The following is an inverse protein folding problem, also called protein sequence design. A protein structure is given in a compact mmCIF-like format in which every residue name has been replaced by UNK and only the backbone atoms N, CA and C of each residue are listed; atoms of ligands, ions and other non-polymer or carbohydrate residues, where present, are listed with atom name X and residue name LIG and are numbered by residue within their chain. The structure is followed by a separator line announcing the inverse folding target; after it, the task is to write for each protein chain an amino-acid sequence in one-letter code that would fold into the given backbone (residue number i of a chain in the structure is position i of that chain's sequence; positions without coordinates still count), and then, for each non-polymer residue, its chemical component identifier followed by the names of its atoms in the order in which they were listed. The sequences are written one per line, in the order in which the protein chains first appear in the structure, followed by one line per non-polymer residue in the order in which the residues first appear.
data_IF_426967586066
#
_entry.id   IF_426967586066
#
_cell.length_a   1.000
_cell.length_b   1.000
_cell.length_c   1.000
_cell.angle_alpha   90.00
_cell.angle_beta   90.00
_cell.angle_gamma   90.00
#
_symmetry.space_group_name_H-M   'P 1'
#
loop_
_entity.id
_entity.type
_entity.pdbx_description
1 polymer ?
#
# COMPACT_ATOMS: atom_id res chain seq x y z
N UNK A 1 -57.28 -24.34 58.19
CA UNK A 1 -56.45 -25.40 57.52
C UNK A 1 -55.57 -24.68 56.22
N UNK A 2 -55.47 -23.21 56.24
CA UNK A 2 -54.95 -22.75 55.23
C UNK A 2 -53.15 -22.82 55.29
N UNK A 3 -52.56 -22.46 56.22
CA UNK A 3 -51.12 -22.25 56.10
C UNK A 3 -50.32 -23.44 55.41
N UNK A 4 -50.87 -24.92 55.77
CA UNK A 4 -49.95 -25.75 55.74
C UNK A 4 -49.45 -25.66 54.17
N UNK A 5 -50.35 -25.54 52.64
CA UNK A 5 -50.71 -25.61 52.01
C UNK A 5 -49.38 -24.27 51.22
N UNK A 6 -49.38 -23.38 51.16
CA UNK A 6 -48.82 -22.24 51.23
C UNK A 6 -46.88 -22.77 51.61
N UNK A 7 -46.67 -22.84 52.74
CA UNK A 7 -45.07 -23.49 53.38
C UNK A 7 -45.06 -24.32 52.23
N UNK A 8 -45.68 -25.36 51.43
CA UNK A 8 -45.02 -26.22 50.97
C UNK A 8 -44.98 -26.12 49.44
N UNK A 9 -45.83 -24.69 49.26
CA UNK A 9 -45.18 -23.91 47.65
C UNK A 9 -44.32 -22.97 47.65
N UNK A 10 -44.03 -22.54 49.06
CA UNK A 10 -43.07 -21.60 49.03
C UNK A 10 -41.38 -22.25 49.28
N UNK A 11 -41.60 -23.42 49.82
CA UNK A 11 -40.67 -24.42 49.77
C UNK A 11 -40.09 -24.69 48.59
N UNK A 12 -40.93 -25.39 47.98
CA UNK A 12 -40.54 -26.04 46.32
C UNK A 12 -40.72 -25.01 45.52
N UNK A 13 -40.80 -23.57 45.48
CA UNK A 13 -40.41 -22.61 44.80
C UNK A 13 -38.83 -22.20 44.96
N UNK A 14 -38.58 -22.23 46.39
CA UNK A 14 -37.48 -21.68 46.89
C UNK A 14 -36.50 -23.30 46.64
N UNK A 15 -36.82 -24.14 46.56
CA UNK A 15 -35.69 -25.46 46.17
C UNK A 15 -35.76 -25.19 44.56
N UNK A 16 -36.68 -24.93 43.79
CA UNK A 16 -36.30 -24.77 42.66
C UNK A 16 -35.37 -23.72 42.14
N UNK A 17 -35.63 -22.65 42.83
CA UNK A 17 -34.55 -21.45 42.24
C UNK A 17 -33.31 -22.37 42.52
N UNK A 18 -33.25 -22.65 44.07
CA UNK A 18 -31.44 -23.08 44.29
C UNK A 18 -30.88 -24.05 43.61
N UNK A 19 -32.22 -25.12 43.33
CA UNK A 19 -31.98 -25.80 41.82
C UNK A 19 -31.08 -24.96 40.53
N UNK A 20 -31.92 -24.13 40.30
CA UNK A 20 -32.21 -23.40 38.93
C UNK A 20 -30.61 -22.95 39.12
N UNK A 21 -30.34 -22.08 40.40
CA UNK A 21 -29.05 -21.22 40.40
C UNK A 21 -27.70 -22.62 40.27
N UNK A 22 -28.34 -23.77 40.98
CA UNK A 22 -27.01 -24.97 40.83
C UNK A 22 -26.53 -25.12 39.77
N UNK A 23 -28.23 -25.22 38.96
CA UNK A 23 -27.58 -25.86 37.49
C UNK A 23 -26.89 -24.49 36.71
N UNK A 24 -27.27 -23.38 36.44
CA UNK A 24 -26.67 -22.50 35.95
C UNK A 24 -24.74 -21.76 36.48
N UNK A 25 -24.76 -22.31 37.81
CA UNK A 25 -23.52 -22.28 38.64
C UNK A 25 -22.53 -24.16 37.88
N UNK A 26 -23.68 -24.80 37.78
CA UNK A 26 -22.50 -26.13 36.75
C UNK A 26 -22.38 -25.32 35.24
N UNK A 27 -23.55 -25.25 34.97
CA UNK A 27 -23.61 -25.04 33.32
C UNK A 27 -21.98 -24.02 33.23
N UNK A 28 -22.16 -22.44 33.76
CA UNK A 28 -21.22 -21.81 33.78
C UNK A 28 -19.59 -22.38 34.29
N UNK A 29 -19.11 -23.36 34.96
CA UNK A 29 -18.35 -24.28 35.15
C UNK A 29 -17.68 -25.35 34.56
N UNK A 30 -18.90 -26.10 33.93
CA UNK A 30 -18.20 -27.18 32.14
C UNK A 30 -18.42 -26.20 31.19
N UNK A 31 -18.98 -25.07 30.88
CA UNK A 31 -18.87 -24.06 29.59
C UNK A 31 -17.55 -23.31 29.38
N UNK A 32 -16.91 -23.33 30.59
CA UNK A 32 -15.21 -22.43 29.91
C UNK A 32 -14.67 -23.13 29.18
N UNK A 33 -14.29 -24.06 28.96
CA UNK A 33 -13.91 -24.85 27.50
C UNK A 33 -14.36 -24.26 26.18
N UNK A 34 -15.47 -24.07 26.05
CA UNK A 34 -16.15 -23.56 25.06
C UNK A 34 -15.92 -22.14 24.32
N UNK A 35 -15.77 -21.40 25.46
CA UNK A 35 -15.47 -19.94 25.36
C UNK A 35 -13.99 -20.02 25.42
N UNK A 36 -13.27 -20.65 25.59
CA UNK A 36 -11.32 -20.43 25.22
C UNK A 36 -11.69 -20.87 23.82
N UNK A 37 -12.21 -21.87 23.75
CA UNK A 37 -12.20 -22.24 22.41
C UNK A 37 -12.51 -21.05 21.47
N UNK A 38 -13.77 -20.67 21.52
CA UNK A 38 -14.42 -19.76 20.90
C UNK A 38 -13.33 -17.93 20.21
N UNK A 39 -13.00 -18.05 21.90
CA UNK A 39 -12.19 -17.16 22.06
C UNK A 39 -10.67 -17.18 21.07
N UNK A 40 -10.29 -18.45 21.25
CA UNK A 40 -8.84 -18.70 20.44
C UNK A 40 -9.20 -18.40 18.87
N UNK A 41 -10.51 -18.79 18.50
CA UNK A 41 -10.79 -19.07 16.94
C UNK A 41 -10.60 -17.71 16.94
N UNK A 42 -11.38 -16.70 17.40
CA UNK A 42 -11.68 -15.53 17.33
C UNK A 42 -10.29 -14.32 17.07
N UNK A 43 -9.55 -15.12 17.84
CA UNK A 43 -7.89 -14.36 17.21
C UNK A 43 -7.38 -14.77 16.47
N UNK A 44 -7.20 -16.20 15.90
CA UNK A 44 -6.49 -16.19 14.44
C UNK A 44 -7.65 -16.03 13.39
N UNK A 45 -8.41 -15.89 13.55
CA UNK A 45 -9.58 -15.59 12.22
C UNK A 45 -9.42 -14.25 12.47
N UNK A 46 -8.65 -13.23 13.08
CA UNK A 46 -8.61 -11.87 13.31
C UNK A 46 -7.57 -11.87 12.61
N UNK A 47 -6.09 -12.34 13.41
CA UNK A 47 -4.59 -12.33 12.86
C UNK A 47 -4.75 -12.44 11.67
N UNK A 48 -5.33 -13.66 10.64
CA UNK A 48 -5.86 -13.92 9.28
C UNK A 48 -6.47 -12.80 8.23
N UNK A 49 -7.05 -12.32 9.00
CA UNK A 49 -7.88 -10.79 8.60
C UNK A 49 -6.57 -9.67 8.38
N UNK A 50 -5.47 -9.75 9.34
CA UNK A 50 -4.88 -8.73 9.23
C UNK A 50 -3.83 -9.35 8.76
N UNK A 51 -2.94 -10.65 8.61
CA UNK A 51 -2.22 -10.64 7.75
C UNK A 51 -2.42 -10.48 5.63
N UNK A 52 -3.59 -10.16 5.82
CA UNK A 52 -4.40 -9.62 4.59
C UNK A 52 -3.84 -8.33 4.17
N UNK A 53 -4.60 -7.43 5.24
CA UNK A 53 -4.23 -6.07 5.41
C UNK A 53 -2.57 -5.63 5.21
N UNK A 54 -1.42 -6.47 5.97
CA UNK A 54 -0.39 -6.58 6.42
C UNK A 54 0.49 -6.39 5.05
N UNK A 55 0.13 -7.57 4.20
CA UNK A 55 0.66 -7.92 3.08
C UNK A 55 0.33 -6.89 1.91
N UNK A 56 -0.93 -6.48 1.91
CA UNK A 56 -1.24 -4.93 0.83
C UNK A 56 -1.18 -4.22 1.31
N UNK A 57 -0.35 -3.74 2.55
CA UNK A 57 -0.53 -2.29 2.91
C UNK A 57 0.98 -1.91 3.54
N UNK A 58 1.26 -2.87 4.46
CA UNK A 58 2.46 -2.58 5.23
C UNK A 58 3.68 -3.60 4.81
N UNK A 59 3.58 -4.88 4.26
CA UNK A 59 4.73 -5.35 3.45
C UNK A 59 5.74 -4.57 3.12
N UNK A 60 5.78 -3.81 2.56
CA UNK A 60 6.94 -3.09 1.62
C UNK A 60 7.69 -2.08 1.83
N UNK A 61 7.44 -1.25 3.60
CA UNK A 61 7.94 -1.19 4.76
C UNK A 61 8.47 -1.84 5.46
N UNK A 62 7.70 -3.06 5.98
CA UNK A 62 7.88 -3.86 7.14
C UNK A 62 8.70 -5.57 6.99
N UNK A 63 8.64 -5.64 6.00
CA UNK A 63 9.21 -7.13 5.28
C UNK A 63 7.95 -7.57 4.96
N UNK A 64 8.16 -8.87 4.45
CA UNK A 64 6.78 -9.72 3.74
C UNK A 64 6.33 -10.49 4.61
N UNK A 65 7.05 -11.08 5.90
CA UNK A 65 6.72 -11.70 7.12
C UNK A 65 7.17 -10.55 8.00
N UNK A 66 7.12 -9.60 8.54
CA UNK A 66 7.06 -8.38 9.32
C UNK A 66 8.53 -8.63 9.77
N UNK A 67 9.51 -8.86 9.46
CA UNK A 67 11.12 -9.08 10.13
C UNK A 67 11.73 -7.69 9.70
N UNK A 68 11.51 -6.79 9.62
CA UNK A 68 11.64 -5.23 9.25
C UNK A 68 12.38 -5.46 7.96
N UNK A 69 12.08 -3.75 7.46
CA UNK A 69 13.14 -3.31 6.47
C UNK A 69 13.40 -1.89 6.59
N UNK A 70 12.48 -1.07 6.00
CA UNK A 70 12.69 0.56 6.08
C UNK A 70 11.96 0.90 7.81
N UNK A 71 10.68 -0.29 8.00
CA UNK A 71 10.41 0.41 8.95
C UNK A 71 11.19 -0.57 9.92
N UNK A 72 10.63 -0.99 11.35
CA UNK A 72 11.41 -1.86 12.19
C UNK A 72 10.92 -3.01 11.99
N UNK A 73 10.81 -4.45 12.64
CA UNK A 73 10.65 -5.51 12.53
C UNK A 73 9.36 -5.63 13.76
N UNK A 74 8.32 -6.21 12.87
CA UNK A 74 6.41 -5.98 13.56
C UNK A 74 6.78 -7.33 13.93
N UNK A 75 6.80 -8.81 13.05
CA UNK A 75 7.08 -10.04 14.02
C UNK A 75 7.72 -10.41 15.11
N UNK A 76 8.05 -9.79 16.15
CA UNK A 76 9.26 -10.62 16.98
C UNK A 76 8.55 -10.90 18.08
N UNK A 77 8.90 -11.74 19.16
CA UNK A 77 9.00 -12.48 20.35
C UNK A 77 8.65 -11.32 21.07
N UNK A 78 9.31 -10.20 20.95
CA UNK A 78 9.13 -9.25 21.71
C UNK A 78 7.83 -7.99 21.45
N UNK A 79 7.08 -8.36 20.48
CA UNK A 79 5.88 -7.92 20.59
C UNK A 79 4.74 -8.41 20.97
N UNK A 80 4.60 -9.31 21.05
CA UNK A 80 3.97 -10.21 21.74
C UNK A 80 3.73 -10.19 23.52
N UNK A 81 2.40 -10.45 23.97
CA UNK A 81 2.68 -10.64 25.54
C UNK A 81 3.11 -11.17 26.18
N UNK A 82 3.15 -12.85 25.43
CA UNK A 82 4.19 -13.84 25.94
C UNK A 82 5.64 -13.81 26.00
N UNK A 83 5.74 -12.70 25.99
CA UNK A 83 7.64 -12.35 25.67
C UNK A 83 7.20 -11.01 27.12
N UNK A 84 6.60 -10.15 26.84
CA UNK A 84 6.70 -8.85 27.52
C UNK A 84 5.95 -8.89 28.69
N UNK A 85 5.03 -9.72 29.17
CA UNK A 85 5.08 -9.80 30.53
C UNK A 85 4.56 -10.94 31.37
N UNK A 86 4.11 -10.75 32.66
CA UNK A 86 3.44 -12.09 34.17
C UNK A 86 2.08 -11.44 33.97
N UNK A 87 1.56 -10.32 33.25
CA UNK A 87 -0.01 -9.98 33.78
C UNK A 87 -0.49 -9.32 32.82
N UNK A 88 -1.90 -9.83 32.53
CA UNK A 88 -2.78 -9.89 31.10
C UNK A 88 -3.23 -8.38 30.97
N UNK A 89 -2.96 -7.23 32.05
CA UNK A 89 -3.22 -5.63 31.79
C UNK A 89 -2.24 -4.86 30.88
N UNK A 90 -1.50 -5.66 30.72
CA UNK A 90 0.41 -5.53 29.89
C UNK A 90 -0.30 -5.52 28.39
N UNK A 91 -1.38 -6.48 27.86
CA UNK A 91 -1.57 -6.55 26.91
C UNK A 91 -2.37 -5.24 26.18
N UNK A 92 -3.09 -5.00 26.56
CA UNK A 92 -4.08 -3.92 26.37
C UNK A 92 -3.32 -2.30 26.35
N UNK A 93 -2.04 -2.49 26.89
CA UNK A 93 -1.29 -1.10 26.78
C UNK A 93 -0.36 -1.60 25.86
N UNK A 94 0.34 -2.58 25.30
CA UNK A 94 0.87 -2.82 24.40
C UNK A 94 0.41 -2.64 22.74
N UNK A 95 -1.07 -3.12 23.24
CA UNK A 95 -2.03 -2.86 21.73
C UNK A 95 -2.59 -1.56 21.64
N UNK A 96 -2.96 -1.04 22.84
CA UNK A 96 -3.75 0.81 22.66
C UNK A 96 -2.01 1.29 21.86
N UNK A 97 -1.20 1.05 22.36
CA UNK A 97 0.29 1.59 21.18
C UNK A 97 0.58 1.21 20.29
N UNK A 98 -0.22 0.05 19.54
CA UNK A 98 0.48 -0.23 18.14
C UNK A 98 -0.78 0.75 17.80
N UNK A 99 -2.12 0.31 17.94
CA UNK A 99 -3.47 1.07 17.84
C UNK A 99 -3.36 2.42 17.69
N UNK A 100 -3.11 3.26 18.70
CA UNK A 100 -2.46 5.04 18.21
C UNK A 100 -1.16 4.77 16.91
N UNK A 101 -0.22 4.00 16.90
CA UNK A 101 0.83 3.98 15.96
C UNK A 101 0.17 3.82 14.58
N UNK A 102 -0.83 2.99 14.02
CA UNK A 102 -1.34 2.68 13.22
C UNK A 102 -2.34 3.62 12.75
N UNK A 103 -3.33 3.84 13.86
CA UNK A 103 -4.02 5.08 13.42
C UNK A 103 -3.45 6.71 12.86
N UNK A 104 -2.56 6.96 13.57
CA UNK A 104 -1.52 8.37 13.37
C UNK A 104 -1.00 8.34 12.78
N UNK A 105 -0.40 7.04 12.66
CA UNK A 105 1.02 7.04 11.66
C UNK A 105 2.31 7.91 12.74
N UNK A 106 3.43 7.99 12.12
CA UNK A 106 4.48 8.46 12.77
C UNK A 106 4.92 9.78 12.31
N UNK A 107 4.71 10.66 13.14
CA UNK A 107 5.43 11.81 12.41
C UNK A 107 7.26 12.27 12.07
N UNK A 108 7.57 12.68 11.48
CA UNK A 108 8.74 12.72 11.16
C UNK A 108 9.54 11.40 10.75
N UNK A 109 8.15 10.39 10.05
CA UNK A 109 8.63 9.12 9.69
C UNK A 109 8.12 9.05 7.94
N UNK A 110 8.71 8.39 7.28
CA UNK A 110 7.64 7.28 6.10
C UNK A 110 6.13 6.64 6.52
N UNK A 111 5.86 6.27 7.65
CA UNK A 111 4.61 5.80 7.79
C UNK A 111 3.62 6.90 7.79
N UNK A 112 2.55 6.93 7.35
CA UNK A 112 1.10 8.11 7.36
C UNK A 112 -0.04 7.16 8.25
N UNK A 113 -0.11 8.07 8.86
CA UNK A 113 -2.09 7.66 9.38
C UNK A 113 -2.86 6.79 8.31
N UNK A 114 -3.07 5.83 9.09
CA UNK A 114 -3.99 5.19 8.27
C UNK A 114 -5.44 5.29 8.72
N UNK A 115 -5.74 5.44 10.13
CA UNK A 115 -7.11 5.39 10.08
C UNK A 115 -8.15 6.43 9.28
N UNK A 116 -9.28 6.44 9.00
CA UNK A 116 -10.15 6.78 8.36
C UNK A 116 -10.49 8.38 8.69
N UNK A 117 -10.24 8.68 10.20
CA UNK A 117 -10.33 10.03 10.70
C UNK A 117 -9.37 11.06 11.04
N UNK A 118 -8.20 10.06 10.21
CA UNK A 118 -7.07 11.02 9.93
C UNK A 118 -6.38 10.90 8.47
N UNK A 119 -7.19 10.46 7.88
CA UNK A 119 -7.24 10.77 6.29
C UNK A 119 -6.88 9.13 5.63
N UNK A 120 -6.74 8.19 6.87
CA UNK A 120 -6.52 7.13 6.07
C UNK A 120 -7.11 5.83 5.28
N UNK A 121 -6.94 5.06 5.13
CA UNK A 121 -8.19 4.00 4.28
C UNK A 121 -8.35 3.13 5.48
N UNK A 122 -8.38 2.81 6.64
CA UNK A 122 -8.36 1.80 7.60
C UNK A 122 -9.37 2.39 8.60
N UNK A 123 -10.70 1.48 8.74
CA UNK A 123 -11.69 1.83 9.74
C UNK A 123 -11.11 0.78 11.19
N UNK A 124 -11.67 1.16 12.26
CA UNK A 124 -11.51 0.44 13.77
C UNK A 124 -11.01 -0.81 13.50
N UNK A 125 -12.04 -1.60 12.87
CA UNK A 125 -12.26 -3.09 12.89
C UNK A 125 -11.11 -3.70 11.98
N UNK A 126 -10.41 -2.94 11.20
CA UNK A 126 -8.78 -3.44 10.37
C UNK A 126 -7.82 -3.24 11.14
N UNK A 127 -7.90 -2.12 11.90
CA UNK A 127 -6.73 -1.66 12.45
C UNK A 127 -6.81 -2.67 13.62
N UNK A 128 -7.87 -3.17 14.06
CA UNK A 128 -8.08 -4.40 15.22
C UNK A 128 -7.27 -5.44 15.02
N UNK A 129 -7.69 -6.04 13.50
CA UNK A 129 -6.89 -7.07 13.48
C UNK A 129 -5.63 -6.77 12.78
N UNK A 130 -5.29 -5.69 12.49
CA UNK A 130 -4.11 -5.90 12.16
C UNK A 130 -2.77 -5.97 13.71
N UNK A 131 -3.02 -4.99 14.55
CA UNK A 131 -2.94 -4.95 15.93
C UNK A 131 -2.77 -6.50 16.22
N UNK A 132 -4.04 -7.33 16.32
CA UNK A 132 -3.84 -8.92 16.89
C UNK A 132 -2.95 -9.15 16.28
N UNK A 133 -2.85 -9.48 14.80
CA UNK A 133 -1.88 -10.09 14.17
C UNK A 133 -0.33 -10.03 14.77
N UNK A 134 0.27 -8.76 14.72
CA UNK A 134 1.42 -7.92 15.68
C UNK A 134 1.35 -8.62 17.23
N UNK A 135 0.82 -8.58 17.94
CA UNK A 135 0.58 -8.55 19.07
C UNK A 135 0.41 -10.00 19.84
N UNK A 136 -0.19 -10.67 18.85
CA UNK A 136 -0.66 -12.36 19.56
C UNK A 136 -0.02 -13.40 18.69
N UNK A 137 0.52 -13.60 17.73
CA UNK A 137 1.15 -13.85 16.91
C UNK A 137 0.25 -15.45 16.62
N UNK A 138 -1.25 -15.22 16.81
CA UNK A 138 -2.26 -16.57 16.71
C UNK A 138 -1.94 -17.44 15.05
N UNK A 139 -2.13 -18.36 15.89
CA UNK A 139 -2.03 -19.91 14.67
C UNK A 139 -0.88 -19.45 13.75
N UNK A 140 -1.01 -19.34 12.03
CA UNK A 140 -0.51 -19.74 11.38
C UNK A 140 -0.22 -17.96 10.66
N UNK A 141 -0.69 -17.01 11.27
CA UNK A 141 -0.95 -15.65 10.52
C UNK A 141 -0.06 -14.73 9.73
N UNK A 142 0.94 -15.12 9.91
CA UNK A 142 1.92 -14.61 9.59
C UNK A 142 2.94 -15.41 8.59
N UNK A 143 2.60 -16.66 8.80
CA UNK A 143 2.84 -17.52 6.99
C UNK A 143 2.25 -17.34 6.26
N UNK A 144 0.69 -16.93 6.52
CA UNK A 144 -0.36 -16.55 5.81
C UNK A 144 0.16 -15.18 4.96
N UNK A 145 0.57 -14.40 5.90
CA UNK A 145 0.80 -13.04 5.20
C UNK A 145 2.16 -13.00 4.34
N UNK A 146 3.18 -13.78 4.74
CA UNK A 146 4.11 -14.02 3.99
C UNK A 146 3.53 -14.64 3.15
N UNK A 147 2.86 -15.60 2.58
CA UNK A 147 2.25 -16.39 1.04
C UNK A 147 1.57 -15.46 0.21
N UNK A 148 0.46 -14.33 0.76
CA UNK A 148 -0.12 -13.45 0.27
C UNK A 148 1.35 -12.11 -0.08
N UNK A 149 2.11 -11.80 0.28
CA UNK A 149 3.33 -11.37 -0.09
C UNK A 149 3.93 -11.33 -1.06
N UNK A 150 4.26 -12.62 -1.33
CA UNK A 150 4.94 -13.52 -2.40
C UNK A 150 4.25 -13.82 -3.69
N UNK A 151 2.52 -13.90 -3.28
CA UNK A 151 1.52 -13.67 -4.64
C UNK A 151 1.48 -12.26 -5.47
N UNK A 152 1.49 -11.52 -4.46
CA UNK A 152 1.70 -9.73 -5.00
C UNK A 152 2.87 -9.29 -5.46
N UNK A 153 3.87 -9.90 -5.26
CA UNK A 153 5.37 -9.71 -5.41
C UNK A 153 5.92 -10.48 -7.05
N UNK A 154 5.21 -12.02 -7.02
CA UNK A 154 5.44 -12.37 -8.08
C UNK A 154 4.06 -11.74 -9.53
N UNK A 155 3.02 -10.95 -8.93
CA UNK A 155 1.85 -10.56 -10.18
C UNK A 155 2.74 -8.95 -9.73
N UNK A 156 3.62 -8.61 -9.23
CA UNK A 156 3.98 -7.72 -9.69
C UNK A 156 5.39 -7.51 -10.68
N UNK A 157 5.93 -8.92 -10.18
CA UNK A 157 7.40 -8.89 -11.05
C UNK A 157 6.47 -9.59 -12.85
N UNK A 158 5.18 -10.04 -12.44
CA UNK A 158 4.83 -10.29 -14.27
C UNK A 158 4.39 -9.25 -14.79
N UNK A 159 3.92 -7.94 -13.86
CA UNK A 159 3.77 -6.44 -14.38
C UNK A 159 4.66 -6.11 -15.26
N UNK A 160 6.02 -5.82 -14.24
CA UNK A 160 6.92 -5.48 -14.52
C UNK A 160 7.47 -6.30 -15.96
N UNK A 161 7.86 -7.35 -15.63
CA UNK A 161 8.25 -8.41 -17.02
C UNK A 161 6.87 -7.59 -18.44
N UNK A 162 5.99 -7.33 -17.94
CA UNK A 162 5.16 -6.99 -19.42
C UNK A 162 5.43 -5.34 -19.59
N UNK A 163 5.70 -4.43 -19.14
CA UNK A 163 6.22 -3.48 -19.06
C UNK A 163 7.57 -3.26 -19.41
N UNK A 164 8.75 -4.13 -19.02
CA UNK A 164 9.74 -4.29 -19.89
C UNK A 164 9.92 -4.98 -21.07
N UNK A 165 9.19 -5.83 -21.31
CA UNK A 165 8.46 -6.55 -22.81
C UNK A 165 8.09 -4.99 -23.69
N UNK A 166 7.13 -4.49 -23.11
CA UNK A 166 6.63 -3.54 -24.28
C UNK A 166 7.58 -2.81 -24.63
N UNK A 167 8.26 -2.39 -23.42
CA UNK A 167 9.34 -0.87 -23.53
C UNK A 167 10.30 -1.45 -24.62
N UNK A 168 10.85 -2.70 -24.44
CA UNK A 168 11.42 -3.60 -25.02
C UNK A 168 11.16 -3.49 -26.73
N UNK A 169 10.21 -4.06 -26.53
CA UNK A 169 9.25 -4.52 -28.25
C UNK A 169 9.39 -2.77 -29.24
N UNK A 170 9.61 -1.72 -28.91
CA UNK A 170 9.12 -0.53 -28.58
C UNK A 170 7.35 -0.94 -28.14
N UNK A 171 7.33 0.59 -27.57
CA UNK A 171 5.97 0.96 -28.00
C UNK A 171 6.54 1.80 -29.61
N UNK A 172 6.44 0.93 -30.12
CA UNK A 172 6.53 1.18 -31.56
C UNK A 172 5.85 2.72 -32.02
N UNK A 173 6.37 3.75 -32.92
CA UNK A 173 6.16 4.61 -33.17
C UNK A 173 4.87 4.40 -34.64
N UNK A 174 5.10 2.83 -35.00
CA UNK A 174 4.12 1.73 -35.65
C UNK A 174 2.42 1.74 -34.82
N UNK A 175 2.92 1.46 -33.61
CA UNK A 175 1.92 0.50 -32.72
C UNK A 175 1.08 1.77 -32.26
N UNK A 176 1.91 3.02 -31.75
CA UNK A 176 0.92 4.06 -31.81
C UNK A 176 0.14 4.76 -32.88
N UNK A 177 1.09 4.58 -34.01
CA UNK A 177 0.58 5.16 -35.60
C UNK A 177 -0.63 4.39 -35.85
N UNK A 178 -0.33 3.38 -36.10
CA UNK A 178 -1.44 1.93 -36.09
C UNK A 178 -2.72 2.03 -35.44
N UNK A 179 -2.37 2.42 -33.89
CA UNK A 179 -3.20 2.75 -33.08
C UNK A 179 -3.96 3.90 -33.41
N UNK A 180 -3.76 5.33 -33.58
CA UNK A 180 -4.15 5.99 -34.39
C UNK A 180 -4.90 6.05 -35.66
N UNK A 181 -4.22 5.47 -36.76
CA UNK A 181 -4.69 5.66 -38.13
C UNK A 181 -5.82 4.57 -37.47
N UNK A 182 -6.26 3.45 -37.29
CA UNK A 182 -7.16 2.71 -37.02
C UNK A 182 -8.50 3.26 -36.25
N UNK A 183 -7.73 4.28 -35.24
CA UNK A 183 -9.44 5.37 -34.34
C UNK A 183 -9.32 6.49 -35.48
N UNK A 184 -8.58 6.97 -36.50
CA UNK A 184 -9.08 7.80 -37.36
C UNK A 184 -9.78 6.94 -38.12
N UNK A 185 -9.53 5.91 -39.00
CA UNK A 185 -10.48 5.14 -39.96
C UNK A 185 -11.56 4.58 -39.47
N UNK A 186 -11.62 4.37 -38.18
CA UNK A 186 -12.85 3.62 -37.47
C UNK A 186 -14.14 5.02 -37.28
N UNK A 187 -13.52 5.84 -37.14
CA UNK A 187 -14.34 7.04 -36.52
C UNK A 187 -14.90 8.33 -37.62
N UNK A 188 -14.62 7.59 -38.57
CA UNK A 188 -15.45 7.94 -40.03
C UNK A 188 -16.23 10.10 -39.85
N UNK A 189 -15.15 10.64 -39.24
CA UNK A 189 -15.04 11.98 -38.83
C UNK A 189 -15.76 12.62 -37.71
N UNK A 190 -16.13 11.78 -36.43
CA UNK A 190 -16.24 12.33 -34.70
C UNK A 190 -15.28 11.61 -34.09
N UNK A 191 -14.03 12.29 -34.09
CA UNK A 191 -13.31 11.54 -32.84
C UNK A 191 -13.89 12.34 -31.55
N UNK A 192 -14.52 11.93 -30.60
CA UNK A 192 -14.20 12.49 -29.45
C UNK A 192 -13.08 12.76 -28.58
N UNK A 193 -13.74 14.30 -27.96
CA UNK A 193 -12.58 15.27 -27.36
C UNK A 193 -11.64 14.48 -26.30
N UNK A 194 -12.79 13.62 -25.73
CA UNK A 194 -11.96 12.42 -24.92
C UNK A 194 -10.44 11.97 -25.16
N UNK A 195 -10.30 10.98 -26.68
CA UNK A 195 -9.52 10.82 -26.74
C UNK A 195 -8.38 11.44 -27.36
N UNK A 196 -8.98 12.94 -27.84
CA UNK A 196 -7.51 13.70 -28.23
C UNK A 196 -7.18 14.26 -26.69
N UNK A 197 -7.87 14.31 -25.75
CA UNK A 197 -7.20 14.64 -24.24
C UNK A 197 -6.38 13.93 -23.66
N UNK A 198 -7.02 12.43 -23.93
CA UNK A 198 -6.00 11.68 -23.15
C UNK A 198 -4.97 11.27 -24.10
N UNK A 199 -4.78 11.91 -25.55
CA UNK A 199 -3.51 11.51 -26.20
C UNK A 199 -2.38 12.90 -25.90
N UNK A 200 -3.07 13.73 -25.61
CA UNK A 200 -2.48 14.65 -25.24
C UNK A 200 -1.55 14.79 -23.42
N UNK A 201 -2.35 14.20 -22.68
CA UNK A 201 -2.06 14.07 -21.38
C UNK A 201 -0.68 12.72 -21.48
N UNK A 202 -0.99 11.75 -22.21
CA UNK A 202 0.29 10.93 -22.31
C UNK A 202 1.78 11.43 -22.81
N UNK A 203 1.47 12.73 -23.94
CA UNK A 203 2.58 13.36 -24.80
C UNK A 203 2.93 14.38 -23.61
N UNK A 204 2.44 14.99 -22.68
CA UNK A 204 2.49 15.63 -21.46
C UNK A 204 3.29 15.12 -20.69
N UNK A 205 2.97 13.80 -19.79
CA UNK A 205 3.47 12.95 -19.20
C UNK A 205 5.25 12.32 -19.19
N UNK A 206 5.02 12.61 -21.02
CA UNK A 206 6.49 12.07 -21.35
C UNK A 206 7.55 13.19 -21.70
N UNK A 207 7.03 14.00 -21.97
CA UNK A 207 8.00 15.45 -21.79
C UNK A 207 8.25 15.82 -20.64
N UNK A 208 7.62 15.91 -19.55
CA UNK A 208 7.97 15.91 -17.79
C UNK A 208 9.24 14.90 -17.95
N UNK A 209 9.20 13.74 -18.10
CA UNK A 209 10.24 12.75 -18.21
C UNK A 209 11.64 12.80 -18.63
N UNK A 210 11.88 13.90 -19.63
CA UNK A 210 12.36 13.88 -20.59
C UNK A 210 13.34 15.51 -20.02
N UNK A 211 12.44 16.43 -19.81
CA UNK A 211 13.28 17.60 -19.69
C UNK A 211 13.67 17.20 -17.65
N UNK A 212 12.84 16.16 -17.28
CA UNK A 212 13.75 16.19 -15.84
C UNK A 212 14.78 15.67 -15.82
N UNK A 213 15.18 14.75 -17.19
CA UNK A 213 16.26 14.06 -17.17
C UNK A 213 17.76 14.84 -17.60
N UNK A 214 17.55 15.75 -18.69
CA UNK A 214 18.13 17.29 -18.54
C UNK A 214 19.25 17.79 -17.27
N UNK A 215 18.27 17.77 -16.65
CA UNK A 215 18.64 18.36 -14.76
C UNK A 215 19.37 17.25 -14.28
N UNK A 216 19.39 16.21 -14.61
CA UNK A 216 19.66 15.01 -13.75
C UNK A 216 20.92 15.14 -13.04
N UNK A 217 21.88 15.33 -13.29
CA UNK A 217 23.06 15.54 -12.79
C UNK A 217 23.48 16.90 -11.94
N UNK A 218 22.70 17.87 -12.25
CA UNK A 218 22.83 19.31 -11.58
C UNK A 218 21.78 18.84 -10.27
N UNK A 219 20.25 18.09 -10.27
CA UNK A 219 19.66 17.80 -9.51
C UNK A 219 20.33 16.77 -8.31
N UNK A 220 21.36 15.96 -9.06
CA UNK A 220 22.04 15.20 -8.17
C UNK A 220 22.92 15.64 -7.79
N UNK A 221 23.71 16.93 -8.12
CA UNK A 221 24.52 17.35 -7.38
C UNK A 221 23.98 18.59 -6.00
N UNK A 222 22.97 19.11 -6.35
CA UNK A 222 22.34 20.31 -5.44
C UNK A 222 21.87 19.05 -4.31
N UNK A 223 21.25 18.22 -4.47
CA UNK A 223 20.43 17.33 -3.64
C UNK A 223 21.95 16.39 -2.52
N UNK A 224 22.55 16.17 -3.41
CA UNK A 224 23.75 15.94 -2.35
C UNK A 224 24.94 16.99 -1.51
N UNK A 225 24.64 18.34 -2.10
CA UNK A 225 24.86 19.45 -1.24
C UNK A 225 24.30 19.87 -0.47
N UNK A 226 22.78 19.36 -0.09
CA UNK A 226 21.82 19.83 0.63
C UNK A 226 21.56 21.00 0.64
N UNK A 227 21.47 22.07 -1.21
CA UNK A 227 20.80 23.13 -1.20
C UNK A 227 19.68 23.67 -1.93
N UNK A 228 18.99 24.01 -0.63
CA UNK A 228 17.47 24.34 -0.87
C UNK A 228 17.47 24.96 -1.91
N UNK A 229 18.35 26.58 -2.05
CA UNK A 229 17.73 27.11 -2.73
C UNK A 229 18.15 27.05 -4.32
N UNK A 230 19.26 26.29 -4.84
CA UNK A 230 19.73 25.55 -5.89
C UNK A 230 18.57 24.72 -6.45
N UNK A 231 17.95 24.24 -5.21
CA UNK A 231 16.62 23.16 -5.83
C UNK A 231 15.60 23.72 -6.04
N UNK A 232 14.87 24.56 -5.73
CA UNK A 232 14.07 25.56 -5.80
C UNK A 232 14.68 25.75 -7.14
N UNK A 233 15.79 26.57 -7.70
CA UNK A 233 15.90 27.54 -8.79
C UNK A 233 15.83 26.22 -9.65
N UNK A 234 16.22 25.19 -9.81
CA UNK A 234 16.41 23.71 -11.06
C UNK A 234 15.02 23.63 -11.34
N UNK A 235 14.15 23.15 -10.10
CA UNK A 235 12.48 23.30 -10.11
C UNK A 235 11.75 23.97 -11.23
N UNK A 236 11.96 25.64 -10.97
CA UNK A 236 11.49 26.70 -11.64
C UNK A 236 11.81 26.17 -13.14
N UNK A 237 13.40 25.97 -13.34
CA UNK A 237 14.18 26.12 -14.82
C UNK A 237 13.27 25.15 -15.39
N UNK A 238 12.94 23.39 -14.70
CA UNK A 238 12.57 22.51 -14.90
C UNK A 238 10.99 22.58 -15.66
N UNK A 239 10.27 23.62 -15.07
CA UNK A 239 9.22 24.29 -15.15
C UNK A 239 9.11 24.90 -16.76
N UNK A 240 9.89 25.97 -16.39
CA UNK A 240 9.91 26.71 -17.61
C UNK A 240 10.01 25.97 -18.98
N UNK A 241 11.18 24.94 -19.24
CA UNK A 241 11.93 24.61 -19.77
C UNK A 241 10.31 23.01 -20.61
N UNK A 242 9.55 22.66 -19.67
CA UNK A 242 8.79 21.85 -19.89
C UNK A 242 7.67 22.50 -21.19
N UNK A 243 7.22 23.68 -20.53
CA UNK A 243 6.24 24.60 -20.94
C UNK A 243 7.26 25.02 -22.41
N UNK A 244 7.99 25.90 -22.36
CA UNK A 244 8.68 25.64 -24.00
C UNK A 244 8.69 24.35 -24.42
N UNK A 245 9.10 23.30 -24.20
CA UNK A 245 8.80 22.11 -25.62
C UNK A 245 7.39 21.32 -25.28
N UNK A 246 6.73 21.79 -24.72
CA UNK A 246 5.01 21.81 -25.02
C UNK A 246 4.86 22.58 -26.18
N UNK A 247 5.18 23.93 -25.96
CA UNK A 247 4.41 24.57 -27.05
C UNK A 247 5.45 24.87 -28.69
N UNK A 248 6.33 24.24 -28.34
CA UNK A 248 7.10 23.76 -29.84
C UNK A 248 6.58 22.44 -30.29
N UNK A 249 5.84 21.42 -29.52
CA UNK A 249 5.78 19.85 -30.00
C UNK A 249 3.92 20.73 -30.44
N UNK A 250 3.03 21.68 -29.80
CA UNK A 250 1.94 22.19 -30.58
C UNK A 250 2.10 22.80 -31.69
N UNK A 251 3.11 23.83 -31.84
CA UNK A 251 3.81 24.33 -33.22
C UNK A 251 4.08 23.32 -34.18
N UNK A 252 4.58 22.50 -33.91
CA UNK A 252 4.72 21.68 -34.95
C UNK A 252 3.82 20.64 -35.13
N UNK A 253 2.70 19.71 -34.65
CA UNK A 253 1.59 19.20 -34.52
C UNK A 253 0.56 20.01 -35.41
N UNK A 254 1.38 21.26 -35.70
CA UNK A 254 -0.20 22.14 -36.79
C UNK A 254 0.60 22.77 -37.46
N UNK A 255 2.36 22.26 -37.83
CA UNK A 255 2.83 22.94 -39.46
C UNK A 255 2.81 21.44 -39.91
N UNK A 256 2.51 21.50 -41.64
CA UNK A 256 2.40 20.86 -42.82
C UNK A 256 3.99 21.08 -42.73
N UNK A 257 4.52 19.38 -42.21
CA UNK A 257 5.89 19.46 -41.76
C UNK A 257 6.73 18.59 -43.02
N UNK A 258 7.94 18.77 -43.70
CA UNK A 258 8.51 18.85 -44.24
C UNK A 258 9.27 17.79 -44.37
N UNK A 259 10.16 16.91 -45.15
CA UNK A 259 10.52 15.11 -44.46
C UNK A 259 11.40 15.14 -43.58
N UNK A 260 12.39 16.04 -43.44
CA UNK A 260 13.88 16.69 -42.49
C UNK A 260 13.85 16.55 -41.07
N UNK A 261 12.13 17.64 -40.45
CA UNK A 261 12.06 17.29 -39.67
C UNK A 261 11.11 15.81 -39.06
N UNK A 262 10.84 15.26 -39.72
CA UNK A 262 10.12 13.81 -39.39
C UNK A 262 10.80 12.29 -39.42
N UNK A 263 12.09 13.03 -40.27
CA UNK A 263 13.33 11.65 -39.67
C UNK A 263 13.90 12.36 -38.90
N UNK A 264 14.28 13.47 -38.14
CA UNK A 264 14.60 14.20 -36.56
C UNK A 264 14.10 13.57 -35.34
N UNK A 265 12.21 13.50 -35.78
CA UNK A 265 11.69 12.90 -34.71
C UNK A 265 11.34 11.69 -34.74
N UNK A 266 11.82 10.83 -35.62
CA UNK A 266 12.07 9.44 -36.04
C UNK A 266 13.42 9.00 -35.02
N UNK A 267 13.86 9.66 -35.01
CA UNK A 267 15.60 9.66 -34.17
C UNK A 267 15.62 9.77 -32.77
N UNK A 268 14.71 10.75 -32.32
CA UNK A 268 14.48 11.47 -31.32
C UNK A 268 13.61 10.17 -30.94
N UNK A 269 12.61 10.09 -30.67
CA UNK A 269 11.48 8.97 -30.80
C UNK A 269 12.42 7.24 -30.40
N UNK A 270 13.15 7.15 -30.96
CA UNK A 270 14.05 5.42 -31.36
C UNK A 270 15.05 5.68 -29.68
N UNK A 271 15.56 7.09 -29.56
CA UNK A 271 16.46 6.93 -28.39
C UNK A 271 15.44 7.10 -27.03
N UNK A 272 14.38 8.04 -26.96
CA UNK A 272 13.54 7.60 -25.77
C UNK A 272 12.78 5.64 -25.50
N UNK A 273 12.97 5.18 -26.66
CA UNK A 273 12.30 3.81 -26.40
C UNK A 273 13.32 3.10 -26.15
N UNK A 274 14.26 3.13 -26.65
CA UNK A 274 16.22 2.77 -25.63
C UNK A 274 15.86 2.97 -23.83
N UNK A 275 15.81 4.38 -23.89
CA UNK A 275 15.92 5.15 -22.45
C UNK A 275 14.89 4.37 -21.39
N UNK A 276 13.83 4.10 -21.98
CA UNK A 276 12.05 3.73 -21.37
C UNK A 276 12.88 2.14 -20.97
N UNK A 277 13.33 1.32 -22.47
CA UNK A 277 13.31 -0.04 -22.16
C UNK A 277 14.97 -0.16 -20.76
N UNK A 278 15.78 0.41 -21.05
CA UNK A 278 16.66 0.28 -19.96
C UNK A 278 16.26 0.56 -18.59
N UNK A 279 15.44 1.96 -17.94
CA UNK A 279 15.27 2.12 -17.65
C UNK A 279 13.97 1.35 -16.61
N UNK A 280 13.12 0.58 -17.45
CA UNK A 280 11.84 -0.73 -17.36
C UNK A 280 12.92 -1.94 -17.10
N UNK A 281 14.01 -1.65 -17.64
CA UNK A 281 15.22 -3.27 -17.25
C UNK A 281 15.46 -3.36 -15.81
N UNK A 282 16.41 -2.09 -15.98
CA UNK A 282 17.14 -1.75 -14.52
C UNK A 282 15.53 -2.10 -13.06
N UNK A 283 14.26 -1.14 -13.09
CA UNK A 283 13.48 -1.36 -12.16
C UNK A 283 12.95 -3.24 -12.01
N UNK A 284 13.11 -3.98 -13.40
CA UNK A 284 12.32 -5.11 -13.29
C UNK A 284 13.92 -6.39 -12.74
N UNK A 285 15.02 -5.45 -12.56
CA UNK A 285 16.20 -6.26 -12.04
C UNK A 285 16.20 -5.80 -10.68
N UNK A 286 15.85 -4.85 -10.15
CA UNK A 286 15.95 -4.61 -8.89
C UNK A 286 14.80 -5.03 -7.83
N UNK A 287 13.44 -5.11 -8.94
CA UNK A 287 12.73 -6.15 -8.25
C UNK A 287 12.66 -7.81 -8.14
N UNK A 288 13.52 -8.18 -9.33
CA UNK A 288 14.21 -9.51 -9.35
C UNK A 288 15.18 -9.97 -7.73
N UNK A 289 15.81 -8.55 -7.66
CA UNK A 289 17.27 -8.62 -6.28
C UNK A 289 16.27 -8.54 -5.27
N UNK A 290 15.49 -8.26 -5.20
CA UNK A 290 14.45 -7.91 -4.00
C UNK A 290 13.57 -9.22 -3.40
N UNK A 291 12.91 -9.73 -4.66
CA UNK A 291 12.35 -11.17 -4.32
C UNK A 291 13.14 -12.03 -3.97
N UNK A 292 14.36 -12.35 -4.84
CA UNK A 292 16.03 -13.27 -4.61
C UNK A 292 16.00 -12.77 -3.27
N UNK A 293 16.01 -11.76 -2.44
CA UNK A 293 16.76 -11.84 -1.14
C UNK A 293 15.40 -12.00 -0.08
N UNK A 294 13.92 -12.10 -0.57
CA UNK A 294 13.30 -12.31 0.28
C UNK A 294 12.07 -11.11 0.80
N UNK A 295 13.05 -10.11 -0.33
CA UNK A 295 12.32 -8.65 0.22
C UNK A 295 10.92 -8.62 -0.55
N UNK A 296 10.09 -7.41 -0.41
CA UNK A 296 8.66 -7.24 -1.30
C UNK A 296 9.52 -6.37 -2.33
N UNK A 297 8.60 -6.35 -3.45
CA UNK A 297 8.94 -5.38 -4.78
C UNK A 297 8.54 -4.22 -4.44
N UNK A 298 9.69 -2.83 -4.41
CA UNK A 298 9.26 -1.76 -3.96
C UNK A 298 8.67 -0.86 -5.27
N UNK A 299 7.66 -1.02 -4.83
CA UNK A 299 7.09 0.42 -5.80
C UNK A 299 7.54 1.87 -5.36
N UNK A 300 8.09 2.83 -7.17
CA UNK A 300 8.53 3.60 -6.66
C UNK A 300 8.03 4.59 -5.58
N UNK A 301 8.98 4.96 -4.31
CA UNK A 301 8.09 5.58 -3.47
C UNK A 301 7.45 7.35 -3.94
N UNK A 302 6.26 7.31 -4.55
CA UNK A 302 5.74 8.74 -4.78
C UNK A 302 5.11 9.61 -2.98
N UNK A 303 6.32 10.12 -2.96
CA UNK A 303 6.25 11.08 -1.32
C UNK A 303 4.71 11.43 -1.62
N UNK A 304 3.75 10.63 -0.57
CA UNK A 304 2.36 10.86 -0.34
C UNK A 304 2.73 12.70 0.68
N UNK A 305 2.43 13.63 0.04
CA UNK A 305 2.18 14.38 1.02
C UNK A 305 1.25 14.53 1.89
N UNK A 306 2.01 14.03 3.41
CA UNK A 306 1.55 13.78 4.65
C UNK A 306 0.98 15.54 5.43
N UNK A 307 -0.32 15.65 5.10
CA UNK A 307 -1.04 16.73 6.13
C UNK A 307 -0.59 16.69 7.35
N UNK A 308 -0.02 17.58 7.99
CA UNK A 308 0.52 17.60 9.13
C UNK A 308 -0.59 17.36 10.00
N UNK A 309 -1.37 16.36 10.65
CA UNK A 309 -2.37 16.22 11.36
C UNK A 309 -1.57 15.96 12.78
N UNK A 310 -2.64 16.96 13.89
CA UNK A 310 -1.35 16.76 15.13
C UNK A 310 -1.23 15.59 15.93
N UNK A 311 -2.30 14.14 15.45
CA UNK A 311 -2.18 12.94 15.77
C UNK A 311 -0.68 12.22 16.61
N UNK A 312 0.10 12.33 15.76
CA UNK A 312 1.51 11.63 15.80
C UNK A 312 2.76 12.40 16.44
N UNK A 313 2.32 13.46 16.93
CA UNK A 313 2.93 13.90 17.58
C UNK A 313 3.16 13.64 19.60
N UNK A 314 2.54 12.89 20.01
CA UNK A 314 2.69 12.44 20.86
C UNK A 314 2.98 10.72 21.08
N UNK A 315 3.98 10.64 21.05
CA UNK A 315 4.82 9.09 21.67
C UNK A 315 6.58 9.25 21.75
#
# INVERSE_FOLDING_TARGET
MSGQNTHKQITAMVLLMFLGVASLGAYVWFDDGRRSEAEDQHLIESAERGARLFANNCSVCHGNAGEGLIGPALNTPANTLAFRSANAGALGEIEARFRATIECGRNGTAMPPWAVEHGGSLNFFHIENLVTLVTTNSGNAWEEALALAIEHDEASLQSLESVYATAKAGATAQGIANAVNAAIDAADGDVDLALRESLLALTRANIAVEVTAEFADALADAQAAEDEDALDDLELQIDERRAEVLDALVAASLADADGDVEVALIDARAAIAELAAETALATLEAAEANVAAGRPVQQAATPLAVTAGTCGQRQ
#
